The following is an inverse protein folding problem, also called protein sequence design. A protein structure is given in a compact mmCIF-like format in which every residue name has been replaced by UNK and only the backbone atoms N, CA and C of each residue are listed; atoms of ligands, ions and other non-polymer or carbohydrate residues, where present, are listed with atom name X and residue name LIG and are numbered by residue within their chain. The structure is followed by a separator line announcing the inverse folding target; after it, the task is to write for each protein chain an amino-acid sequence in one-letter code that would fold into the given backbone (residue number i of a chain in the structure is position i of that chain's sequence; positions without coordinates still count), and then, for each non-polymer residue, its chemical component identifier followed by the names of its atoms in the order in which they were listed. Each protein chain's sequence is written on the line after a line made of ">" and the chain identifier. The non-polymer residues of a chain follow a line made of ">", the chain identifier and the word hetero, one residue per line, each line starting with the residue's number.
data_IF_010373626331
#
_entry.id   IF_010373626331
#
_cell.length_a   1.000
_cell.length_b   1.000
_cell.length_c   1.000
_cell.angle_alpha   90.00
_cell.angle_beta   90.00
_cell.angle_gamma   90.00
#
_symmetry.space_group_name_H-M   'P 1'
#
loop_
_entity.id
_entity.type
_entity.pdbx_description
1 polymer ?
#
# COMPACT_ATOMS: atom_id res chain seq x y z
N UNK A 1 64.27 7.54 13.28
CA UNK A 1 63.64 9.53 13.27
C UNK A 1 62.93 9.26 12.59
N UNK A 2 61.72 9.17 12.58
CA UNK A 2 60.32 10.03 12.87
C UNK A 2 59.88 10.58 11.73
N UNK A 3 58.84 10.37 11.33
CA UNK A 3 57.31 11.18 12.32
C UNK A 3 56.57 10.20 11.36
N UNK A 4 55.85 9.42 12.32
CA UNK A 4 54.35 8.92 11.95
C UNK A 4 53.02 10.00 11.82
N UNK A 5 52.30 10.22 11.10
CA UNK A 5 50.76 10.96 10.89
C UNK A 5 49.64 10.56 10.26
N UNK A 6 49.49 9.40 10.65
CA UNK A 6 47.88 8.74 10.60
C UNK A 6 47.10 9.78 10.30
N UNK A 7 46.14 9.90 9.52
CA UNK A 7 45.27 11.05 9.60
C UNK A 7 43.79 10.08 9.52
N UNK A 8 43.30 9.98 10.41
CA UNK A 8 41.93 8.99 10.56
C UNK A 8 41.12 10.46 10.08
N UNK A 9 40.40 9.33 9.10
CA UNK A 9 39.36 10.89 8.66
C UNK A 9 38.00 10.09 9.01
N UNK A 10 37.24 10.34 10.03
CA UNK A 10 36.13 9.91 10.66
C UNK A 10 34.70 10.70 9.65
N UNK A 11 33.97 9.21 9.48
CA UNK A 11 33.24 9.18 8.75
C UNK A 11 31.94 9.45 9.58
N UNK A 12 31.33 10.57 9.56
CA UNK A 12 30.41 11.07 10.66
C UNK A 12 28.99 10.62 9.72
N UNK A 13 28.51 9.61 10.82
CA UNK A 13 27.50 8.94 10.59
C UNK A 13 26.17 9.95 11.21
N UNK A 14 25.31 10.36 10.17
CA UNK A 14 24.42 10.94 10.36
C UNK A 14 23.25 10.52 11.43
N UNK A 15 23.32 11.24 13.03
CA UNK A 15 22.74 11.53 14.23
C UNK A 15 21.03 11.18 13.65
N UNK A 16 20.63 9.76 14.13
CA UNK A 16 18.50 9.22 13.84
C UNK A 16 18.56 10.06 15.18
N UNK A 17 18.74 11.13 15.84
CA UNK A 17 17.82 11.49 17.05
C UNK A 17 17.16 12.64 16.80
N UNK A 18 16.07 11.88 16.20
CA UNK A 18 14.97 12.79 16.36
C UNK A 18 14.21 12.63 17.56
N UNK A 19 14.15 14.27 17.96
CA UNK A 19 13.10 14.66 19.20
C UNK A 19 11.77 13.79 19.45
N UNK A 20 12.27 12.82 20.63
CA UNK A 20 10.71 12.23 20.96
C UNK A 20 10.66 13.86 22.06
N UNK A 21 9.57 14.49 21.39
CA UNK A 21 8.50 15.31 22.18
C UNK A 21 8.18 14.42 23.78
N UNK A 22 8.49 15.30 24.59
CA UNK A 22 8.00 14.09 25.93
C UNK A 22 6.06 14.31 25.60
N UNK A 23 5.36 13.46 25.83
CA UNK A 23 4.64 12.97 26.10
C UNK A 23 4.20 13.30 27.83
N UNK A 24 3.51 14.32 27.96
CA UNK A 24 2.85 14.66 29.13
C UNK A 24 2.38 13.49 30.10
N UNK A 25 2.48 13.22 31.31
CA UNK A 25 2.36 11.94 31.92
C UNK A 25 0.35 12.35 32.28
N UNK A 26 -0.55 11.81 31.22
CA UNK A 26 -1.98 12.59 31.61
C UNK A 26 -3.03 11.20 31.07
N UNK A 27 -3.43 10.76 31.62
CA UNK A 27 -4.59 9.56 32.17
C UNK A 27 -3.60 8.04 31.76
N UNK A 28 -3.92 7.24 32.88
CA UNK A 28 -3.85 6.09 32.17
C UNK A 28 -4.37 5.49 31.02
N UNK A 29 -3.74 4.33 30.71
CA UNK A 29 -3.99 3.41 29.27
C UNK A 29 -5.45 2.82 29.49
N UNK A 30 -6.04 2.47 30.84
CA UNK A 30 -7.40 1.50 30.78
C UNK A 30 -8.22 2.97 30.69
N UNK A 31 -8.39 4.01 30.88
CA UNK A 31 -8.99 5.01 31.24
C UNK A 31 -9.63 5.94 29.64
N UNK A 32 -8.38 5.84 29.23
CA UNK A 32 -8.37 6.25 27.81
C UNK A 32 -9.26 4.92 26.35
N UNK A 33 -9.26 3.86 26.92
CA UNK A 33 -10.06 2.79 26.29
C UNK A 33 -11.13 2.80 26.67
N UNK A 34 -11.55 2.88 28.17
CA UNK A 34 -12.95 3.13 28.55
C UNK A 34 -13.54 4.48 27.95
N UNK A 35 -13.16 5.54 27.88
CA UNK A 35 -13.65 6.67 27.37
C UNK A 35 -13.81 6.85 25.81
N UNK A 36 -13.29 5.70 25.27
CA UNK A 36 -13.16 5.87 23.51
C UNK A 36 -14.35 4.94 23.54
N UNK A 37 -14.41 3.80 24.53
CA UNK A 37 -15.95 2.81 24.38
C UNK A 37 -16.94 3.79 24.49
N UNK A 38 -16.98 4.66 25.40
CA UNK A 38 -18.06 5.37 25.63
C UNK A 38 -18.77 6.57 24.66
N UNK A 39 -17.59 6.84 24.14
CA UNK A 39 -17.62 7.82 22.87
C UNK A 39 -18.26 7.38 21.76
N UNK A 40 -17.36 6.27 20.90
CA UNK A 40 -17.84 4.96 20.45
C UNK A 40 -19.75 5.13 20.25
N UNK A 41 -19.77 4.74 21.72
CA UNK A 41 -21.65 4.07 21.80
C UNK A 41 -22.28 4.98 21.77
N UNK A 42 -22.07 6.70 22.01
CA UNK A 42 -22.78 7.65 22.31
C UNK A 42 -22.86 8.15 20.92
N UNK A 43 -21.73 8.01 19.66
CA UNK A 43 -21.43 8.40 18.34
C UNK A 43 -22.90 7.59 17.64
N UNK A 44 -22.61 6.28 17.83
CA UNK A 44 -23.43 5.39 17.04
C UNK A 44 -25.35 5.87 17.60
N UNK A 45 -25.33 6.22 18.52
CA UNK A 45 -26.49 6.49 19.02
C UNK A 45 -27.20 7.97 18.71
N UNK A 46 -26.27 8.47 18.03
CA UNK A 46 -26.65 9.97 17.67
C UNK A 46 -26.60 9.71 15.69
N UNK A 47 -25.37 8.75 15.75
CA UNK A 47 -25.60 8.54 14.31
C UNK A 47 -26.24 7.30 13.81
N UNK A 48 -27.50 6.69 14.08
CA UNK A 48 -27.53 5.04 13.85
C UNK A 48 -27.25 4.53 12.42
N UNK A 49 -27.05 3.28 12.24
CA UNK A 49 -26.63 3.05 11.19
C UNK A 49 -27.79 2.55 10.31
N UNK A 50 -29.07 2.59 11.08
CA UNK A 50 -29.82 2.17 10.19
C UNK A 50 -30.87 3.42 9.22
N UNK A 51 -30.36 4.52 10.04
CA UNK A 51 -30.25 5.71 8.84
C UNK A 51 -29.39 6.09 7.77
N UNK A 52 -28.65 5.23 7.46
CA UNK A 52 -28.02 5.43 6.41
C UNK A 52 -28.71 4.28 5.02
N UNK A 53 -29.42 4.92 4.43
CA UNK A 53 -29.55 4.83 3.06
C UNK A 53 -29.54 4.99 1.69
N UNK A 54 -29.02 5.66 1.63
CA UNK A 54 -28.29 6.67 0.17
C UNK A 54 -26.59 6.02 0.47
N UNK A 55 -25.71 7.05 -0.71
CA UNK A 55 -24.74 7.55 -0.88
C UNK A 55 -24.07 8.40 -0.37
N UNK A 56 -25.21 9.64 -0.14
CA UNK A 56 -24.87 10.70 0.73
C UNK A 56 -25.13 10.84 2.38
N UNK A 57 -26.02 9.66 2.80
CA UNK A 57 -26.06 9.39 4.15
C UNK A 57 -25.09 8.73 4.71
N UNK A 58 -24.42 7.60 3.39
CA UNK A 58 -23.07 7.02 4.04
C UNK A 58 -22.01 7.99 4.35
N UNK A 59 -21.82 8.74 3.32
CA UNK A 59 -20.69 9.93 3.22
C UNK A 59 -21.03 10.67 4.62
N UNK A 60 -22.06 11.24 4.98
CA UNK A 60 -22.42 11.86 5.62
C UNK A 60 -22.18 11.19 6.96
N UNK A 61 -22.21 9.77 6.93
CA UNK A 61 -22.19 9.19 8.42
C UNK A 61 -20.65 9.17 8.72
N UNK A 62 -19.63 8.98 7.55
CA UNK A 62 -18.24 9.00 7.73
C UNK A 62 -17.82 10.15 7.82
N UNK A 63 -18.33 11.59 7.19
CA UNK A 63 -17.96 12.67 7.83
C UNK A 63 -17.92 13.15 9.17
N UNK A 64 -19.14 12.99 10.03
CA UNK A 64 -19.23 12.90 11.82
C UNK A 64 -18.32 11.67 11.92
N UNK A 65 -18.21 10.88 11.32
CA UNK A 65 -17.15 9.52 12.36
C UNK A 65 -15.78 10.36 12.31
N UNK A 66 -15.05 10.73 11.15
CA UNK A 66 -14.02 11.65 11.15
C UNK A 66 -14.14 13.07 12.01
N UNK A 67 -15.13 13.54 12.00
CA UNK A 67 -15.29 15.08 12.82
C UNK A 67 -15.22 14.43 14.48
N UNK A 68 -15.53 13.10 14.91
CA UNK A 68 -15.53 12.89 15.86
C UNK A 68 -14.23 12.08 16.42
N UNK A 69 -13.12 11.91 15.56
CA UNK A 69 -11.53 11.95 15.78
C UNK A 69 -12.14 10.08 16.14
N UNK A 70 -12.53 9.17 15.45
CA UNK A 70 -12.95 7.86 15.29
C UNK A 70 -12.47 7.70 13.84
N UNK A 71 -12.42 8.31 13.08
CA UNK A 71 -11.95 7.38 11.84
C UNK A 71 -10.41 6.99 11.86
N UNK A 72 -9.55 6.94 12.81
CA UNK A 72 -8.12 6.78 12.98
C UNK A 72 -7.55 7.60 14.05
N UNK A 73 -7.77 6.25 15.58
CA UNK A 73 -7.34 7.53 16.60
C UNK A 73 -5.95 7.85 17.27
N UNK A 74 -5.44 7.45 16.44
CA UNK A 74 -3.70 7.84 16.44
C UNK A 74 -3.32 8.82 15.42
N UNK A 75 -4.42 9.52 14.68
CA UNK A 75 -4.48 10.56 13.89
C UNK A 75 -4.30 11.75 14.55
N UNK A 76 -3.78 12.84 14.80
CA UNK A 76 -4.19 14.20 15.21
C UNK A 76 -5.48 14.91 15.50
N UNK A 77 -5.44 15.49 16.64
CA UNK A 77 -6.87 16.36 16.72
C UNK A 77 -7.33 16.77 15.47
N UNK A 78 -8.61 16.83 15.01
CA UNK A 78 -9.55 17.66 14.24
C UNK A 78 -8.66 16.96 12.53
N UNK A 79 -7.91 16.43 12.74
CA UNK A 79 -7.48 15.34 11.51
C UNK A 79 -8.00 13.75 11.28
N UNK A 80 -9.32 13.76 11.63
CA UNK A 80 -9.76 12.73 12.12
C UNK A 80 -9.95 11.41 13.11
N UNK A 81 -8.81 12.13 13.92
CA UNK A 81 -8.35 10.73 14.98
C UNK A 81 -7.65 12.30 16.55
N UNK A 82 -7.42 11.33 17.60
CA UNK A 82 -7.50 11.97 19.04
C UNK A 82 -5.82 11.93 19.72
N UNK A 83 -4.92 11.28 18.61
CA UNK A 83 -3.29 11.26 19.14
C UNK A 83 -3.29 10.28 19.74
N UNK A 84 -4.42 8.91 19.96
CA UNK A 84 -4.40 7.92 21.00
C UNK A 84 -3.20 7.02 20.32
N UNK A 85 -2.85 5.79 20.78
CA UNK A 85 -2.11 4.68 20.61
C UNK A 85 -3.24 4.15 19.26
N UNK A 86 -2.36 3.42 18.27
CA UNK A 86 -3.21 2.41 17.20
C UNK A 86 -3.71 1.94 17.73
N UNK A 87 -3.57 0.97 18.14
CA UNK A 87 -3.95 -0.69 18.97
C UNK A 87 -5.27 -0.18 19.22
N UNK A 88 -5.78 1.01 19.75
CA UNK A 88 -7.43 1.15 20.59
C UNK A 88 -8.66 1.40 19.17
N UNK A 89 -7.68 1.56 17.63
CA UNK A 89 -8.52 1.51 16.80
C UNK A 89 -9.60 0.19 16.75
N UNK A 90 -8.73 -1.30 16.59
CA UNK A 90 -9.53 -2.40 16.83
C UNK A 90 -11.14 -2.35 17.93
N UNK A 91 -10.71 -1.26 19.18
CA UNK A 91 -12.01 -1.48 19.82
C UNK A 91 -12.88 -0.52 19.38
N UNK A 92 -13.26 0.25 18.62
CA UNK A 92 -13.40 0.78 17.37
C UNK A 92 -14.16 0.33 16.50
N UNK A 93 -13.83 0.11 15.76
CA UNK A 93 -13.72 -0.95 14.59
C UNK A 93 -14.81 -1.77 15.13
N UNK A 94 -14.26 -2.57 16.04
CA UNK A 94 -15.24 -3.71 16.59
C UNK A 94 -16.70 -3.36 17.05
N UNK A 95 -16.76 -2.28 17.26
CA UNK A 95 -17.78 -1.50 18.02
C UNK A 95 -18.70 -1.60 16.75
N UNK A 96 -18.45 -0.60 15.48
CA UNK A 96 -19.57 0.06 14.68
C UNK A 96 -19.27 -0.78 13.62
N UNK A 97 -18.67 -2.21 13.21
CA UNK A 97 -19.01 -3.30 12.71
C UNK A 97 -20.06 -4.05 13.09
N UNK A 98 -19.60 -4.68 14.81
CA UNK A 98 -21.17 -5.17 14.98
C UNK A 98 -22.45 -4.36 15.34
N UNK A 99 -22.17 -2.93 15.40
CA UNK A 99 -23.61 -1.83 14.85
C UNK A 99 -24.25 -2.11 13.43
N UNK A 100 -23.62 -2.60 12.52
CA UNK A 100 -23.42 -2.44 10.60
C UNK A 100 -23.51 -1.07 10.88
N UNK A 101 -22.37 -0.26 11.20
CA UNK A 101 -22.09 0.67 10.68
C UNK A 101 -21.07 0.89 8.80
N UNK A 102 -21.44 1.70 8.29
CA UNK A 102 -21.07 1.49 6.79
C UNK A 102 -19.33 1.94 7.17
N UNK A 103 -18.48 0.99 6.32
CA UNK A 103 -17.53 1.50 6.28
C UNK A 103 -17.30 2.56 4.86
N UNK A 104 -15.71 3.15 4.95
CA UNK A 104 -15.22 3.65 4.03
C UNK A 104 -14.73 2.66 2.90
N UNK A 105 -15.25 1.99 2.21
CA UNK A 105 -14.74 1.11 0.99
C UNK A 105 -13.47 1.09 1.07
N UNK A 106 -12.76 0.11 1.82
CA UNK A 106 -11.41 0.46 2.06
C UNK A 106 -10.87 -0.30 0.16
N UNK A 107 -11.33 -1.43 -0.37
CA UNK A 107 -11.47 -1.86 -1.90
C UNK A 107 -11.27 -0.96 -2.76
N UNK A 108 -11.80 -0.21 -2.30
CA UNK A 108 -11.85 1.15 -3.48
C UNK A 108 -11.08 2.43 -3.01
N UNK A 109 -10.78 2.09 -1.85
CA UNK A 109 -9.81 3.48 -1.36
C UNK A 109 -8.24 3.18 -0.71
N UNK A 110 -7.88 2.10 -1.52
CA UNK A 110 -7.02 1.20 -0.78
C UNK A 110 -5.49 2.24 -1.00
N UNK A 111 -5.63 3.31 -1.85
CA UNK A 111 -4.36 4.12 -2.03
C UNK A 111 -4.63 4.99 -1.13
N UNK A 112 -5.78 5.94 -0.74
CA UNK A 112 -6.58 7.17 0.29
C UNK A 112 -5.58 6.38 1.32
N UNK A 113 -6.46 5.15 1.97
CA UNK A 113 -5.91 4.73 3.02
C UNK A 113 -4.54 4.24 3.94
N UNK A 114 -3.91 3.23 2.79
CA UNK A 114 -2.76 2.73 3.08
C UNK A 114 -1.56 4.08 2.61
N UNK A 115 -1.75 5.18 2.00
CA UNK A 115 -0.22 5.49 1.05
C UNK A 115 -0.55 7.34 1.11
N UNK A 116 -2.00 7.33 0.39
CA UNK A 116 -1.77 8.92 0.32
C UNK A 116 -2.08 10.03 1.98
N UNK A 117 -3.06 9.17 2.49
CA UNK A 117 -3.19 9.64 3.65
C UNK A 117 -2.16 9.66 5.02
N UNK A 118 -1.68 8.76 4.79
CA UNK A 118 -0.36 8.68 5.58
C UNK A 118 0.62 9.39 5.23
N UNK A 119 0.47 9.56 4.01
CA UNK A 119 1.73 10.55 3.08
C UNK A 119 1.67 11.58 3.42
N UNK A 120 0.31 12.24 3.11
CA UNK A 120 -0.05 13.58 3.86
C UNK A 120 0.07 14.08 5.36
N UNK A 121 -0.07 13.41 5.54
CA UNK A 121 -0.17 12.98 7.23
C UNK A 121 1.36 13.53 7.67
N UNK A 122 2.38 12.64 7.06
CA UNK A 122 3.64 13.11 7.64
C UNK A 122 4.28 14.16 6.90
N UNK A 123 4.35 14.18 5.51
CA UNK A 123 4.63 15.69 4.75
C UNK A 123 4.15 16.39 4.38
N UNK A 124 2.54 16.60 4.49
CA UNK A 124 1.71 17.78 4.08
C UNK A 124 2.13 19.28 4.89
N UNK A 125 1.82 20.35 4.52
CA UNK A 125 1.42 21.41 5.08
C UNK A 125 0.05 21.65 6.13
N UNK A 126 0.01 22.51 6.97
CA UNK A 126 -1.01 22.34 7.80
C UNK A 126 -2.46 22.64 6.35
N UNK A 127 -2.52 23.53 5.67
CA UNK A 127 -3.31 23.74 4.51
C UNK A 127 -3.61 22.34 3.68
N UNK A 128 -2.83 21.44 3.66
CA UNK A 128 -2.91 20.49 2.57
C UNK A 128 -3.40 19.39 3.65
N UNK A 129 -3.30 19.43 4.67
CA UNK A 129 -4.00 18.05 5.52
C UNK A 129 -5.40 18.87 5.81
N UNK A 130 -5.64 20.16 5.96
CA UNK A 130 -7.00 20.40 6.25
C UNK A 130 -7.89 20.18 5.29
N UNK A 131 -7.22 20.80 3.84
CA UNK A 131 -7.89 20.33 2.90
C UNK A 131 -8.63 18.55 2.48
N UNK A 132 -6.82 17.85 2.69
CA UNK A 132 -7.32 16.12 1.73
C UNK A 132 -7.74 15.29 2.81
N UNK A 133 -7.01 15.52 3.90
CA UNK A 133 -7.57 14.51 5.04
C UNK A 133 -8.48 14.05 5.50
N UNK A 134 -9.89 14.83 5.51
CA UNK A 134 -11.20 14.62 5.43
C UNK A 134 -12.07 13.74 3.94
N UNK A 135 -12.01 14.60 3.04
CA UNK A 135 -12.64 14.02 1.70
C UNK A 135 -11.69 12.75 1.79
N UNK A 136 -10.48 12.67 1.80
CA UNK A 136 -9.79 11.10 1.50
C UNK A 136 -9.93 9.77 2.47
N UNK A 137 -10.45 10.40 3.33
CA UNK A 137 -10.60 9.39 4.54
C UNK A 137 -12.34 8.65 4.23
N UNK A 138 -12.96 9.85 4.27
CA UNK A 138 -14.52 9.31 3.64
C UNK A 138 -14.67 8.62 2.40
N UNK A 139 -13.62 8.33 1.93
CA UNK A 139 -13.59 8.37 0.25
C UNK A 139 -14.55 9.00 -0.47
N UNK A 140 -14.89 10.30 -0.17
CA UNK A 140 -15.50 11.56 -0.97
C UNK A 140 -14.56 11.60 -2.17
N UNK A 141 -13.34 11.90 -2.13
CA UNK A 141 -12.26 11.53 -3.59
C UNK A 141 -11.86 10.49 -3.42
N UNK A 142 -11.54 9.55 -4.08
CA UNK A 142 -10.67 8.88 -4.86
C UNK A 142 -9.25 9.03 -5.07
N UNK A 143 -8.31 8.35 -4.88
CA UNK A 143 -6.83 8.80 -5.00
C UNK A 143 -6.14 7.70 -5.78
N UNK A 144 -5.10 7.83 -6.73
CA UNK A 144 -4.18 7.04 -7.28
C UNK A 144 -2.91 7.12 -7.26
N UNK A 145 -2.22 6.38 -7.62
CA UNK A 145 -0.65 6.62 -7.51
C UNK A 145 0.19 6.41 -8.64
N UNK A 146 0.78 7.60 -9.05
CA UNK A 146 1.44 7.75 -10.55
C UNK A 146 2.92 7.39 -10.10
N UNK A 147 3.65 6.45 -9.93
CA UNK A 147 4.73 6.19 -9.62
C UNK A 147 5.62 5.67 -10.52
N UNK A 148 5.22 4.25 -11.06
CA UNK A 148 5.82 3.26 -12.09
C UNK A 148 6.04 3.98 -13.38
N UNK A 149 6.85 3.75 -14.26
CA UNK A 149 6.73 4.32 -15.73
C UNK A 149 7.38 3.06 -16.56
N UNK A 150 7.03 2.86 -17.94
CA UNK A 150 7.22 1.64 -18.37
C UNK A 150 8.60 1.42 -18.41
N UNK A 151 9.42 2.17 -18.31
CA UNK A 151 11.39 1.99 -18.56
C UNK A 151 11.50 1.97 -16.54
N UNK A 152 10.56 2.25 -15.78
CA UNK A 152 10.61 2.01 -14.31
C UNK A 152 10.21 1.84 -12.99
N UNK A 153 9.73 0.41 -13.08
CA UNK A 153 9.61 -0.09 -12.40
C UNK A 153 10.48 -0.49 -10.87
N UNK A 154 11.22 -1.54 -10.98
CA UNK A 154 12.05 -1.76 -9.65
C UNK A 154 12.77 -0.78 -9.21
N UNK A 155 13.42 -0.12 -10.40
CA UNK A 155 14.15 1.08 -10.20
C UNK A 155 13.37 2.24 -10.24
N UNK A 156 12.40 2.30 -9.53
CA UNK A 156 11.30 3.43 -9.26
C UNK A 156 12.20 4.94 -9.39
N UNK A 157 13.80 5.07 -8.82
CA UNK A 157 14.32 5.94 -9.17
C UNK A 157 14.73 6.63 -10.56
N UNK A 158 14.89 5.74 -11.33
CA UNK A 158 14.90 6.05 -12.65
C UNK A 158 13.78 6.86 -13.26
N UNK A 159 12.84 6.78 -12.96
CA UNK A 159 11.51 7.55 -13.38
C UNK A 159 11.90 8.65 -14.33
N UNK A 160 11.17 9.20 -15.38
CA UNK A 160 11.71 10.20 -16.37
C UNK A 160 10.90 10.94 -16.69
N UNK A 161 9.71 11.06 -16.01
CA UNK A 161 8.17 12.10 -15.45
C UNK A 161 9.12 13.18 -14.97
N UNK A 162 9.11 14.63 -16.39
CA UNK A 162 9.74 15.64 -15.78
C UNK A 162 8.81 16.74 -15.27
N UNK A 163 9.26 17.26 -14.60
CA UNK A 163 8.09 18.57 -13.61
C UNK A 163 9.43 19.71 -14.14
N UNK A 164 9.15 20.75 -14.62
CA UNK A 164 9.48 22.08 -14.99
C UNK A 164 9.06 23.06 -14.32
N UNK A 165 9.73 23.93 -13.75
CA UNK A 165 8.91 25.56 -12.65
C UNK A 165 8.90 26.03 -13.86
N UNK A 166 7.46 26.48 -14.17
CA UNK A 166 7.10 28.17 -14.19
C UNK A 166 6.61 28.80 -14.02
N UNK A 167 6.86 29.66 -12.59
CA UNK A 167 6.68 30.82 -12.00
C UNK A 167 5.98 30.07 -10.55
N UNK A 168 4.76 29.99 -10.14
CA UNK A 168 4.51 29.17 -9.26
C UNK A 168 3.55 28.10 -9.50
N UNK A 169 3.90 27.75 -10.27
CA UNK A 169 3.38 26.23 -11.48
C UNK A 169 4.17 25.66 -11.80
N UNK A 170 3.94 24.03 -12.03
CA UNK A 170 4.83 23.17 -12.52
C UNK A 170 4.46 22.44 -13.76
N UNK A 171 5.16 22.74 -14.34
CA UNK A 171 4.80 21.81 -16.14
C UNK A 171 4.97 20.46 -16.05
N UNK A 172 4.49 19.64 -15.88
CA UNK A 172 4.46 17.87 -15.84
C UNK A 172 4.48 17.39 -17.19
N UNK A 173 5.24 16.60 -17.47
CA UNK A 173 5.01 15.94 -18.54
C UNK A 173 5.73 14.60 -18.72
N UNK A 174 5.06 13.53 -18.96
CA UNK A 174 5.58 12.26 -19.20
C UNK A 174 4.54 11.05 -18.84
N UNK A 175 5.03 9.81 -18.69
CA UNK A 175 3.32 8.75 -18.89
C UNK A 175 4.28 7.95 -17.18
N UNK A 176 2.84 7.06 -16.81
CA UNK A 176 2.78 6.19 -15.93
C UNK A 176 1.93 5.24 -16.17
N UNK A 177 2.21 4.07 -15.87
CA UNK A 177 1.74 2.90 -15.62
C UNK A 177 1.61 1.84 -14.71
N UNK A 178 0.70 1.26 -14.88
CA UNK A 178 -0.15 0.19 -13.51
C UNK A 178 -0.36 0.72 -12.68
N UNK A 179 -0.96 1.91 -12.73
CA UNK A 179 -2.12 2.74 -11.90
C UNK A 179 -3.64 2.27 -11.93
N UNK A 180 -3.11 2.07 -10.71
CA UNK A 180 -4.96 1.62 -9.71
C UNK A 180 -5.82 2.72 -9.85
N UNK A 181 -7.12 2.21 -9.97
CA UNK A 181 -8.56 2.81 -10.16
C UNK A 181 -8.28 4.25 -10.85
N UNK A 182 -6.64 4.58 -11.62
CA UNK A 182 -7.12 5.90 -12.00
C UNK A 182 -8.16 6.90 -12.97
N UNK A 183 -9.17 5.61 -13.47
CA UNK A 183 -9.96 5.72 -13.91
C UNK A 183 -11.26 5.88 -13.05
N UNK A 184 -11.66 6.14 -12.35
CA UNK A 184 -12.15 6.79 -11.41
C UNK A 184 -11.39 8.03 -10.20
N UNK A 185 -10.48 8.45 -10.28
CA UNK A 185 -9.69 8.81 -9.17
C UNK A 185 -9.65 10.52 -9.36
N UNK A 186 -10.28 10.81 -8.07
CA UNK A 186 -10.48 12.72 -8.35
C UNK A 186 -8.72 12.82 -7.99
N UNK A 187 -7.94 12.43 -7.19
CA UNK A 187 -6.84 12.93 -6.94
C UNK A 187 -5.72 11.87 -7.78
N UNK A 188 -4.44 12.39 -7.22
CA UNK A 188 -2.88 11.34 -7.52
C UNK A 188 -1.57 11.96 -6.43
N UNK A 189 -1.02 10.96 -6.01
CA UNK A 189 -0.23 10.94 -5.33
C UNK A 189 1.17 10.83 -6.61
N UNK A 190 1.85 11.95 -6.76
CA UNK A 190 2.83 11.71 -8.10
C UNK A 190 4.43 12.19 -7.93
N UNK A 191 5.31 11.02 -8.00
CA UNK A 191 6.50 11.41 -8.57
C UNK A 191 7.05 11.73 -9.54
N UNK A 192 7.96 13.09 -9.71
CA UNK A 192 8.32 13.38 -10.76
C UNK A 192 9.89 13.78 -10.68
N UNK A 193 10.57 13.95 -11.67
CA UNK A 193 11.88 14.28 -11.74
C UNK A 193 11.71 16.02 -12.20
N UNK A 194 12.50 16.76 -11.18
CA UNK A 194 12.57 18.37 -11.27
C UNK A 194 14.56 18.89 -11.75
N UNK A 195 14.88 18.01 -11.12
CA UNK A 195 16.53 18.05 -11.38
C UNK A 195 17.08 16.84 -12.18
N UNK A 196 17.26 17.13 -13.28
CA UNK A 196 17.96 16.04 -14.14
C UNK A 196 20.09 15.73 -13.88
N UNK A 197 20.29 16.85 -13.27
CA UNK A 197 21.85 17.05 -13.35
C UNK A 197 22.44 16.67 -12.09
N UNK A 198 21.67 15.99 -10.84
CA UNK A 198 22.12 15.49 -9.42
C UNK A 198 21.57 13.91 -9.82
N UNK A 199 22.44 13.40 -8.88
CA UNK A 199 21.91 11.75 -8.52
C UNK A 199 20.35 11.32 -8.67
N UNK A 200 20.11 9.80 -9.51
CA UNK A 200 18.89 9.73 -9.21
C UNK A 200 17.58 9.95 -8.36
N UNK A 201 17.90 9.58 -6.73
CA UNK A 201 17.04 9.67 -5.93
C UNK A 201 16.76 11.34 -5.59
N UNK A 202 18.37 12.27 -5.64
CA UNK A 202 17.92 13.61 -5.27
C UNK A 202 16.74 14.68 -6.12
N UNK A 203 16.93 13.89 -7.48
CA UNK A 203 16.35 14.61 -8.29
C UNK A 203 14.63 14.64 -8.41
N UNK A 204 14.21 13.82 -7.66
CA UNK A 204 12.66 13.53 -7.51
C UNK A 204 11.99 14.78 -6.72
N UNK A 205 10.79 14.90 -6.78
CA UNK A 205 9.68 16.04 -6.23
C UNK A 205 8.03 15.21 -5.88
N UNK A 206 7.95 15.44 -5.06
CA UNK A 206 6.51 14.60 -4.67
C UNK A 206 5.27 15.50 -4.98
N UNK A 207 4.34 15.26 -5.80
CA UNK A 207 3.33 16.67 -5.71
C UNK A 207 1.68 16.02 -5.75
N UNK A 208 0.44 16.28 -5.66
CA UNK A 208 -0.62 15.79 -5.58
C UNK A 208 -1.15 16.70 -6.55
N UNK A 209 -1.49 15.49 -7.68
CA UNK A 209 -2.05 15.51 -8.79
C UNK A 209 -3.65 15.58 -9.11
N UNK A 210 -4.18 16.65 -9.37
CA UNK A 210 -5.79 16.86 -9.70
C UNK A 210 -5.83 15.94 -10.74
N UNK A 211 -6.78 14.83 -10.85
CA UNK A 211 -6.83 14.12 -12.37
C UNK A 211 -7.38 14.38 -13.01
N UNK A 212 -7.94 15.38 -13.13
CA UNK A 212 -9.47 16.36 -13.91
C UNK A 212 -8.76 17.58 -15.08
N UNK A 213 -7.48 17.98 -13.76
CA UNK A 213 -6.29 18.61 -14.97
C UNK A 213 -6.48 18.77 -16.57
N UNK A 214 -6.73 19.96 -16.97
CA UNK A 214 -5.97 19.39 -18.45
C UNK A 214 -4.85 19.11 -18.90
N UNK A 215 -4.87 17.98 -20.24
CA UNK A 215 -3.23 17.41 -20.30
C UNK A 215 -3.48 16.52 -19.65
N UNK A 216 -4.08 15.43 -18.52
CA UNK A 216 -4.48 14.16 -18.04
C UNK A 216 -5.09 13.36 -18.96
N UNK A 217 -4.44 11.90 -19.25
CA UNK A 217 -5.15 11.03 -20.09
C UNK A 217 -5.14 9.56 -19.43
N UNK A 218 -6.29 9.11 -19.16
CA UNK A 218 -6.13 7.66 -18.73
C UNK A 218 -6.99 7.11 -19.50
N UNK A 219 -6.14 5.66 -19.78
CA UNK A 219 -6.26 4.34 -20.96
C UNK A 219 -5.92 3.13 -19.99
N UNK A 220 -7.24 2.00 -20.21
CA UNK A 220 -7.33 1.09 -19.19
C UNK A 220 -5.82 -0.10 -19.87
N UNK A 221 -5.24 -0.59 -18.90
CA UNK A 221 -4.33 -1.44 -19.26
C UNK A 221 -5.37 -2.94 -18.70
N UNK A 222 -5.65 -3.29 -20.17
CA UNK A 222 -5.63 -5.18 -20.32
C UNK A 222 -5.41 -5.99 -19.50
N UNK A 223 -5.49 -6.37 -18.91
CA UNK A 223 -4.63 -7.57 -17.84
C UNK A 223 -4.97 -9.09 -18.47
N UNK A 224 -3.95 -10.08 -18.27
CA UNK A 224 -4.04 -11.37 -18.66
C UNK A 224 -5.63 -12.08 -18.33
N UNK A 225 -5.83 -11.63 -17.17
CA UNK A 225 -7.39 -12.25 -16.47
C UNK A 225 -8.29 -11.05 -17.09
N UNK A 226 -8.67 -10.40 -18.23
CA UNK A 226 -9.35 -9.49 -19.02
C UNK A 226 -9.59 -8.38 -18.44
N UNK A 227 -9.69 -8.17 -17.14
CA UNK A 227 -9.87 -6.93 -16.01
C UNK A 227 -8.62 -6.01 -16.73
N UNK A 228 -9.35 -4.51 -16.09
CA UNK A 228 -8.35 -3.26 -16.57
C UNK A 228 -8.56 -1.98 -15.11
N UNK A 229 -8.44 -2.83 -13.91
CA UNK A 229 -8.06 -1.86 -12.96
C UNK A 229 -7.13 -1.16 -12.71
N UNK A 230 -5.77 -1.64 -13.82
CA UNK A 230 -4.48 -1.05 -14.01
C UNK A 230 -4.84 0.03 -14.93
N UNK A 231 -3.98 1.25 -15.42
CA UNK A 231 -4.21 1.90 -16.04
C UNK A 231 -2.86 2.51 -16.57
N UNK A 232 -2.83 3.09 -17.29
CA UNK A 232 -1.75 4.06 -18.31
C UNK A 232 -2.33 5.32 -18.12
N UNK A 233 -1.44 6.27 -17.61
CA UNK A 233 -1.76 7.70 -17.28
C UNK A 233 -0.74 8.37 -17.95
N UNK A 234 -0.94 9.35 -18.95
CA UNK A 234 -0.68 10.30 -19.95
C UNK A 234 -0.50 11.86 -19.24
N UNK A 235 0.43 12.26 -18.98
CA UNK A 235 0.54 13.61 -18.38
C UNK A 235 1.03 14.51 -19.65
N UNK A 236 0.59 15.32 -20.64
CA UNK A 236 0.76 16.40 -21.44
C UNK A 236 0.73 17.53 -20.97
N UNK A 237 1.70 18.55 -20.67
CA UNK A 237 2.31 19.69 -19.78
C UNK A 237 1.16 20.20 -18.58
N UNK A 238 0.92 18.78 -17.52
CA UNK A 238 -0.61 18.86 -16.86
C UNK A 238 1.03 20.39 -15.75
N UNK A 239 -0.15 21.29 -15.55
CA UNK A 239 -0.07 22.32 -14.61
C UNK A 239 -0.42 22.03 -12.92
N UNK A 240 0.72 22.29 -12.37
CA UNK A 240 0.15 21.69 -11.26
C UNK A 240 0.91 23.06 -9.81
N UNK A 241 -0.15 23.50 -9.19
CA UNK A 241 0.70 24.58 -8.57
C UNK A 241 1.35 24.29 -7.41
N UNK A 242 2.36 25.19 -6.81
CA UNK A 242 3.54 24.70 -6.06
C UNK A 242 2.62 24.66 -4.64
N UNK A 243 1.94 25.49 -4.54
CA UNK A 243 1.16 24.74 -3.10
C UNK A 243 0.74 23.28 -2.88
N UNK A 244 0.71 22.41 -4.19
CA UNK A 244 0.21 21.03 -4.38
C UNK A 244 1.56 20.47 -4.33
N UNK A 245 2.72 20.87 -4.39
CA UNK A 245 3.77 20.12 -3.91
C UNK A 245 4.09 19.69 -2.45
N UNK A 246 4.64 18.14 -2.21
CA UNK A 246 4.41 17.67 -1.08
C UNK A 246 5.84 17.24 -0.31
N UNK A 247 6.09 18.60 0.37
CA UNK A 247 7.47 18.60 1.12
C UNK A 247 8.18 19.55 -0.11
N UNK A 248 9.79 19.55 0.38
CA UNK A 248 10.45 20.29 -0.49
C UNK A 248 11.03 20.09 -1.80
N UNK A 249 11.51 20.72 -2.48
CA UNK A 249 12.00 19.78 -3.98
C UNK A 249 13.14 19.33 -3.57
N UNK A 250 13.16 17.96 -4.84
CA UNK A 250 14.17 16.99 -4.05
C UNK A 250 13.89 16.08 -3.11
N UNK A 251 12.61 16.00 -2.19
CA UNK A 251 12.74 15.73 -0.93
C UNK A 251 11.28 14.24 -1.45
N UNK A 252 11.11 14.17 -3.20
CA UNK A 252 10.39 13.23 -3.63
C UNK A 252 10.63 11.63 -3.24
N UNK A 253 12.09 11.30 -3.45
CA UNK A 253 12.11 9.97 -2.72
C UNK A 253 12.47 9.68 -1.50
N UNK A 254 12.37 10.65 -0.25
CA UNK A 254 12.30 10.32 0.53
C UNK A 254 10.67 10.18 0.58
N UNK A 255 9.97 10.59 0.37
CA UNK A 255 8.47 10.62 0.37
C UNK A 255 7.80 9.54 -0.29
N UNK A 256 8.27 8.78 -1.48
CA UNK A 256 7.79 8.03 -2.03
C UNK A 256 8.22 6.76 -1.20
N UNK A 257 9.09 6.45 -0.51
CA UNK A 257 9.99 5.73 -0.04
C UNK A 257 9.30 5.72 1.31
N UNK A 258 8.88 6.71 1.87
CA UNK A 258 7.71 6.55 3.30
C UNK A 258 6.43 5.83 2.80
N UNK A 259 5.54 6.70 2.06
CA UNK A 259 4.56 5.90 1.14
C UNK A 259 4.70 4.47 0.77
N UNK A 260 5.84 3.64 0.41
CA UNK A 260 5.74 2.92 -0.07
C UNK A 260 6.19 1.82 1.09
N UNK A 261 6.85 2.23 2.25
CA UNK A 261 6.63 1.75 3.41
C UNK A 261 5.65 1.47 3.98
N UNK A 262 4.32 2.41 4.20
CA UNK A 262 3.23 2.02 4.55
C UNK A 262 2.35 0.84 4.07
N UNK A 263 2.67 1.09 2.10
CA UNK A 263 1.96 0.38 1.67
C UNK A 263 1.66 -1.54 2.49
N UNK A 264 2.99 -1.95 2.46
CA UNK A 264 3.51 -3.15 3.36
C UNK A 264 3.07 -3.10 4.56
N UNK A 265 2.66 -2.47 5.69
CA UNK A 265 2.47 -2.06 6.93
C UNK A 265 0.57 -2.49 6.62
N UNK A 266 -0.16 -2.55 5.74
CA UNK A 266 -1.81 -2.86 5.76
C UNK A 266 -2.10 -4.39 6.17
N UNK A 267 -1.11 -5.20 6.40
CA UNK A 267 -0.83 -6.78 6.90
C UNK A 267 -1.08 -7.37 8.04
N UNK A 268 -1.68 -6.04 8.79
CA UNK A 268 -1.85 -6.65 10.21
C UNK A 268 -2.82 -7.70 11.07
N UNK A 269 -3.64 -8.20 10.25
CA UNK A 269 -4.52 -8.54 11.29
C UNK A 269 -4.38 -10.45 10.63
N UNK A 270 -4.41 -11.26 11.32
CA UNK A 270 -4.46 -12.58 11.13
C UNK A 270 -5.72 -13.24 9.98
N UNK A 271 -5.38 -13.83 8.89
CA UNK A 271 -6.24 -14.08 8.29
C UNK A 271 -6.97 -15.24 9.00
N UNK A 272 -8.34 -15.72 8.52
CA UNK A 272 -8.52 -16.97 9.40
C UNK A 272 -8.32 -18.20 8.42
N UNK A 273 -7.89 -19.20 8.97
CA UNK A 273 -7.44 -20.69 8.73
C UNK A 273 -8.03 -20.88 7.73
N UNK A 274 -7.63 -21.24 6.86
CA UNK A 274 -7.93 -22.43 5.97
C UNK A 274 -8.83 -20.97 4.61
N UNK A 275 -8.64 -20.03 4.71
CA UNK A 275 -8.67 -18.88 4.06
C UNK A 275 -8.43 -18.32 2.65
N UNK A 276 -9.22 -17.61 1.68
CA UNK A 276 -8.18 -16.86 0.39
C UNK A 276 -7.93 -18.12 -0.56
N UNK A 277 -7.13 -17.85 -1.16
CA UNK A 277 -6.71 -19.09 -2.67
C UNK A 277 -5.66 -20.69 -1.95
N UNK A 278 -5.03 -20.74 -0.33
CA UNK A 278 -4.97 -21.81 0.17
C UNK A 278 -5.84 -22.49 0.29
N UNK A 279 -7.39 -22.19 0.95
CA UNK A 279 -8.37 -22.53 1.34
C UNK A 279 -9.12 -23.12 0.02
N UNK A 280 -8.94 -22.74 -0.95
CA UNK A 280 -9.76 -23.13 -2.30
C UNK A 280 -9.12 -24.18 -2.50
N UNK A 281 -7.58 -24.71 -2.23
CA UNK A 281 -6.73 -25.61 -2.61
C UNK A 281 -7.12 -26.55 -1.67
N UNK A 282 -7.02 -26.65 -0.46
CA UNK A 282 -7.41 -27.38 0.44
C UNK A 282 -9.16 -28.08 0.25
N UNK A 283 -9.97 -27.10 0.10
CA UNK A 283 -11.12 -27.33 -0.27
C UNK A 283 -11.35 -28.48 -1.31
N UNK A 284 -10.56 -27.77 -3.02
CA UNK A 284 -10.70 -29.26 -3.60
C UNK A 284 -10.31 -29.92 -3.41
N UNK A 285 -8.72 -30.40 -2.84
CA UNK A 285 -8.55 -31.75 -2.42
C UNK A 285 -9.20 -32.58 -1.21
N UNK A 286 -9.96 -31.55 -0.84
CA UNK A 286 -10.88 -32.69 0.12
C UNK A 286 -12.25 -33.04 -0.76
N UNK A 287 -12.90 -32.44 -1.60
CA UNK A 287 -14.08 -32.60 -2.38
C UNK A 287 -13.49 -33.63 -3.62
N UNK A 288 -12.02 -34.02 -3.72
CA UNK A 288 -11.68 -34.85 -4.52
C UNK A 288 -12.69 -36.69 -4.49
N UNK A 289 -12.89 -37.74 -5.06
CA UNK A 289 -13.27 -38.84 -4.87
C UNK A 289 -11.19 -39.55 -4.64
N UNK A 290 -11.46 -40.29 -3.44
CA UNK A 290 -10.54 -41.00 -3.08
C UNK A 290 -9.67 -41.75 -4.10
N UNK A 291 -10.14 -42.11 -5.34
CA UNK A 291 -9.69 -43.10 -6.40
C UNK A 291 -8.92 -41.73 -7.44
N UNK A 292 -9.26 -40.51 -7.07
CA UNK A 292 -8.51 -39.12 -7.75
C UNK A 292 -7.15 -38.43 -7.12
N UNK A 293 -6.82 -39.10 -5.54
CA UNK A 293 -5.88 -38.66 -4.34
C UNK A 293 -5.14 -39.22 -5.00
N UNK A 294 -3.92 -38.45 -5.59
CA UNK A 294 -3.34 -39.16 -5.68
C UNK A 294 -1.61 -38.56 -4.79
N UNK A 295 -1.06 -40.27 -4.11
CA UNK A 295 0.05 -39.77 -3.29
C UNK A 295 0.51 -38.83 -3.69
N UNK A 296 1.30 -38.50 -4.79
CA UNK A 296 2.46 -36.84 -5.02
C UNK A 296 1.46 -35.56 -4.95
N UNK A 297 0.49 -35.40 -5.55
CA UNK A 297 -0.56 -34.37 -5.44
C UNK A 297 -0.72 -34.16 -3.28
N UNK A 298 -1.31 -35.47 -2.91
CA UNK A 298 -1.40 -35.57 -1.71
C UNK A 298 -0.43 -34.44 -0.75
N UNK A 299 0.93 -35.08 -0.88
CA UNK A 299 2.03 -34.36 -0.57
C UNK A 299 2.25 -33.13 -0.62
N UNK A 300 2.25 -32.62 -1.96
CA UNK A 300 1.96 -31.08 -2.31
C UNK A 300 1.33 -30.41 -1.95
N UNK A 301 -0.06 -30.82 -1.47
CA UNK A 301 -1.19 -30.28 -0.85
C UNK A 301 -0.83 -29.90 0.50
N UNK A 302 -0.44 -31.13 1.17
CA UNK A 302 0.36 -31.24 2.45
C UNK A 302 0.98 -29.99 2.94
N UNK A 303 2.32 -29.93 1.69
CA UNK A 303 3.57 -29.11 2.14
C UNK A 303 2.82 -28.04 1.90
N UNK A 304 2.40 -27.14 0.82
CA UNK A 304 1.27 -26.08 0.68
C UNK A 304 0.18 -25.22 1.97
N UNK A 305 -0.32 -26.50 2.76
CA UNK A 305 -0.60 -26.39 4.01
C UNK A 305 0.60 -25.56 5.24
N UNK A 306 0.99 -26.68 4.99
CA UNK A 306 1.84 -26.36 6.29
C UNK A 306 2.86 -25.29 6.17
N UNK A 307 3.42 -24.50 4.50
CA UNK A 307 3.64 -22.88 3.99
C UNK A 307 2.75 -22.17 4.83
N UNK A 308 1.20 -22.58 4.19
CA UNK A 308 0.33 -21.40 4.75
C UNK A 308 0.02 -21.16 5.98
N UNK A 309 -0.04 -22.18 6.71
CA UNK A 309 0.00 -21.89 8.39
C UNK A 309 1.00 -21.39 8.68
N UNK A 310 2.12 -21.53 8.41
CA UNK A 310 3.80 -21.18 8.58
C UNK A 310 3.31 -19.52 8.58
N UNK A 311 3.06 -19.16 7.24
CA UNK A 311 2.85 -17.75 6.87
C UNK A 311 2.05 -17.09 7.55
N UNK A 312 0.88 -17.79 7.89
CA UNK A 312 -0.42 -16.84 8.62
C UNK A 312 -0.20 -16.77 10.12
N UNK A 313 0.30 -17.75 11.27
CA UNK A 313 1.33 -17.39 12.47
C UNK A 313 2.73 -16.50 12.28
N UNK A 314 2.84 -16.23 11.32
CA UNK A 314 4.23 -15.26 11.06
C UNK A 314 3.39 -13.94 11.19
N UNK A 315 2.35 -13.65 10.41
CA UNK A 315 1.73 -12.68 10.31
C UNK A 315 1.39 -12.15 11.39
N UNK A 316 0.65 -12.95 11.98
CA UNK A 316 0.21 -12.92 13.77
C UNK A 316 1.38 -11.94 14.24
N UNK A 317 2.45 -12.91 14.42
CA UNK A 317 3.52 -12.25 15.17
C UNK A 317 4.04 -11.04 14.67
N UNK A 318 4.37 -11.01 13.76
CA UNK A 318 4.33 -9.63 12.83
C UNK A 318 3.51 -8.45 13.01
N UNK A 319 2.32 -8.76 13.30
CA UNK A 319 1.17 -7.80 13.61
C UNK A 319 1.41 -7.44 15.45
N UNK A 320 1.42 -8.73 16.17
CA UNK A 320 1.34 -8.01 17.20
C UNK A 320 2.38 -7.39 18.05
N UNK A 321 3.71 -7.33 17.26
CA UNK A 321 5.16 -6.53 17.77
C UNK A 321 5.15 -5.76 16.58
N UNK A 322 4.74 -5.47 15.82
CA UNK A 322 4.17 -4.02 14.78
C UNK A 322 3.58 -3.23 16.00
N UNK A 323 2.26 -3.41 16.28
CA UNK A 323 1.01 -2.82 17.32
C UNK A 323 2.11 -2.53 18.88
N UNK A 324 3.18 -3.36 19.01
CA UNK A 324 3.84 -2.36 20.23
C UNK A 324 4.69 -2.21 20.08
N UNK A 325 4.99 -1.59 18.90
CA UNK A 325 6.14 -0.38 17.84
C UNK A 325 7.86 -0.98 18.34
N UNK A 326 7.62 -2.38 18.10
CA UNK A 326 8.85 -3.46 17.36
C UNK A 326 8.92 -3.97 16.26
N UNK A 327 8.59 -3.10 15.49
CA UNK A 327 8.38 -3.60 13.59
C UNK A 327 9.61 -4.97 13.59
N UNK A 328 9.65 -6.07 12.86
CA UNK A 328 10.12 -7.07 13.16
C UNK A 328 11.21 -7.48 11.52
N UNK A 329 11.95 -7.73 11.80
CA UNK A 329 12.64 -7.55 10.30
C UNK A 329 12.07 -8.67 9.48
N UNK A 330 11.25 -9.83 9.82
CA UNK A 330 10.46 -11.02 9.24
C UNK A 330 9.21 -9.88 7.83
N UNK A 331 8.88 -9.04 8.43
CA UNK A 331 7.68 -8.44 8.36
C UNK A 331 8.15 -8.14 6.61
N UNK A 332 9.70 -8.06 6.05
CA UNK A 332 9.76 -7.80 4.88
C UNK A 332 9.82 -9.07 4.17
N UNK A 333 10.10 -10.26 4.43
CA UNK A 333 10.17 -12.02 4.40
C UNK A 333 8.55 -12.34 4.15
N UNK A 334 7.41 -11.41 4.61
CA UNK A 334 6.49 -12.39 4.87
C UNK A 334 6.09 -11.95 3.55
N UNK A 335 5.82 -10.59 2.51
CA UNK A 335 5.58 -10.33 1.29
C UNK A 335 6.13 -10.93 0.28
N UNK A 336 7.30 -11.55 0.21
CA UNK A 336 7.89 -12.89 -0.33
C UNK A 336 6.98 -14.38 -0.51
N UNK A 337 7.19 -14.75 0.87
CA UNK A 337 6.33 -15.74 1.34
C UNK A 337 5.11 -16.01 1.07
N UNK A 338 4.47 -14.94 1.20
CA UNK A 338 3.19 -15.16 0.83
C UNK A 338 2.92 -14.96 -1.03
N UNK A 339 3.70 -14.46 -1.63
CA UNK A 339 3.41 -14.00 -3.20
C UNK A 339 3.77 -15.92 -3.78
N UNK A 340 5.29 -15.87 -2.97
CA UNK A 340 5.35 -17.47 -3.68
C UNK A 340 4.69 -18.79 -3.17
N UNK A 341 3.68 -18.41 -2.20
CA UNK A 341 3.02 -19.46 -1.67
C UNK A 341 1.94 -19.43 -2.49
N UNK A 342 1.28 -18.07 -2.43
CA UNK A 342 -0.16 -17.66 -3.54
C UNK A 342 0.03 -18.29 -5.39
N UNK A 343 1.57 -18.10 -6.02
CA UNK A 343 1.73 -18.88 -7.07
C UNK A 343 1.85 -20.27 -6.85
N UNK A 344 1.88 -21.01 -5.64
CA UNK A 344 2.28 -22.81 -5.68
C UNK A 344 0.90 -23.08 -5.38
N UNK A 345 -0.08 -22.29 -4.74
CA UNK A 345 -1.30 -22.55 -4.17
C UNK A 345 -2.19 -22.72 -5.35
N UNK A 346 -1.99 -22.16 -6.12
CA UNK A 346 -3.13 -21.69 -7.74
C UNK A 346 -2.65 -22.81 -8.51
N UNK A 347 -1.12 -23.08 -8.56
CA UNK A 347 -0.57 -24.20 -9.38
C UNK A 347 -1.19 -25.31 -9.03
N UNK A 348 -1.59 -25.71 -8.21
CA UNK A 348 -1.71 -27.07 -7.38
C UNK A 348 -3.23 -26.95 -7.10
N UNK A 349 -4.13 -25.95 -7.54
CA UNK A 349 -5.66 -25.98 -7.36
C UNK A 349 -5.85 -26.26 -8.84
N UNK A 350 -5.11 -25.92 -9.66
CA UNK A 350 -5.96 -26.26 -11.18
C UNK A 350 -5.14 -27.79 -11.32
N UNK A 351 -4.31 -28.38 -10.77
CA UNK A 351 -3.45 -29.42 -10.33
C UNK A 351 -5.38 -30.59 -9.85
N UNK A 352 -5.54 -29.86 -8.71
CA UNK A 352 -6.52 -30.87 -8.19
C UNK A 352 -7.87 -30.64 -8.87
N UNK A 353 -7.93 -29.73 -9.26
CA UNK A 353 -9.54 -29.56 -10.49
C UNK A 353 -9.41 -30.25 -11.60
N UNK A 354 -8.24 -30.66 -11.71
CA UNK A 354 -8.00 -31.31 -13.77
C UNK A 354 -8.87 -30.43 -14.43
N UNK A 355 -9.27 -31.28 -15.13
CA UNK A 355 -10.15 -30.45 -17.13
C UNK A 355 -11.22 -29.76 -16.35
N UNK A 356 -11.94 -30.18 -15.04
CA UNK A 356 -12.71 -28.43 -14.16
C UNK A 356 -12.22 -27.23 -14.12
N UNK A 357 -11.37 -27.23 -14.32
CA UNK A 357 -10.08 -25.76 -14.04
C UNK A 357 -10.17 -25.08 -15.39
N UNK A 358 -10.47 -26.12 -16.61
CA UNK A 358 -10.45 -25.41 -18.53
C UNK A 358 -11.85 -24.52 -17.92
N UNK A 359 -13.03 -25.12 -16.96
CA UNK A 359 -14.33 -24.32 -17.50
C UNK A 359 -13.97 -22.91 -16.59
N UNK A 360 -14.80 -22.29 -17.38
CA UNK A 360 -14.88 -20.66 -17.57
C UNK A 360 -16.11 -20.03 -18.24
N UNK A 361 -16.49 -19.58 -17.44
CA UNK A 361 -18.27 -19.06 -17.14
C UNK A 361 -17.74 -17.78 -18.41
N UNK A 362 -17.14 -16.59 -18.72
CA UNK A 362 -16.87 -15.42 -18.99
C UNK A 362 -15.83 -15.03 -20.10
N UNK A 363 -15.29 -16.04 -20.26
CA UNK A 363 -14.42 -16.10 -21.44
C UNK A 363 -13.20 -14.81 -21.47
N UNK A 364 -13.08 -14.74 -20.31
CA UNK A 364 -12.01 -13.19 -19.53
C UNK A 364 -12.13 -12.33 -20.83
N UNK A 365 -13.68 -11.60 -20.14
CA UNK A 365 -14.78 -10.69 -20.69
C UNK A 365 -13.82 -9.14 -20.10
N UNK A 366 -13.59 -8.01 -20.67
CA UNK A 366 -13.19 -7.04 -20.71
C UNK A 366 -13.89 -6.26 -19.59
N UNK A 367 -13.64 -5.65 -18.35
CA UNK A 367 -13.87 -5.23 -17.43
C UNK A 367 -13.06 -4.29 -17.09
N UNK A 368 -14.00 -3.11 -16.05
CA UNK A 368 -12.96 -2.17 -15.60
C UNK A 368 -13.45 -1.97 -14.03
N UNK A 369 -13.00 -2.42 -12.91
CA UNK A 369 -13.59 -2.50 -11.81
C UNK A 369 -13.53 -1.13 -11.69
N UNK A 370 -14.40 -1.01 -10.43
CA UNK A 370 -14.64 0.54 -9.46
C UNK A 370 -14.31 -0.13 -8.17
N UNK A 371 -13.29 -1.10 -8.35
CA UNK A 371 -12.68 -1.36 -6.70
C UNK A 371 -12.07 -2.37 -6.55
N UNK A 372 -10.86 -3.02 -5.82
CA UNK A 372 -10.08 -3.87 -6.48
C UNK A 372 -10.56 -4.59 -5.31
N UNK A 373 -10.46 -6.07 -6.13
CA UNK A 373 -10.55 -7.98 -5.43
C UNK A 373 -9.28 -7.81 -4.90
N UNK A 374 -9.57 -8.38 -3.62
CA UNK A 374 -7.84 -8.57 -2.83
C UNK A 374 -8.81 -10.18 -2.16
N UNK A 375 -10.05 -10.13 -2.70
CA UNK A 375 -10.14 -11.97 -2.01
C UNK A 375 -10.06 -12.54 -3.27
N UNK A 376 -8.55 -13.19 -3.69
CA UNK A 376 -8.39 -14.50 -4.59
C UNK A 376 -8.83 -15.62 -4.11
N UNK A 377 -9.53 -15.90 -3.81
CA UNK A 377 -10.30 -17.08 -3.27
C UNK A 377 -11.64 -17.01 -3.45
N UNK A 378 -12.44 -15.90 -3.78
CA UNK A 378 -13.52 -15.95 -4.62
C UNK A 378 -13.58 -15.81 -6.28
N UNK A 379 -12.23 -15.69 -6.94
CA UNK A 379 -11.99 -15.93 -7.97
C UNK A 379 -11.96 -17.39 -8.84
N UNK A 380 -12.71 -17.74 -9.68
CA UNK A 380 -12.43 -19.22 -10.81
C UNK A 380 -10.66 -18.84 -10.77
N UNK A 381 -10.51 -20.63 -10.29
CA UNK A 381 -8.91 -21.25 -10.36
C UNK A 381 -8.53 -20.72 -11.21
N UNK A 382 -8.55 -20.57 -12.46
CA UNK A 382 -7.69 -20.19 -13.93
C UNK A 382 -7.52 -18.57 -13.65
N UNK A 383 -8.44 -17.78 -13.14
CA UNK A 383 -8.17 -16.50 -12.93
C UNK A 383 -7.25 -16.25 -11.86
N UNK A 384 -7.89 -16.78 -11.24
CA UNK A 384 -6.87 -16.84 -9.94
C UNK A 384 -5.25 -17.48 -9.53
N UNK A 385 -4.86 -18.24 -10.53
CA UNK A 385 -3.52 -19.07 -10.99
C UNK A 385 -3.02 -17.47 -11.79
N UNK A 386 -3.72 -16.95 -12.80
CA UNK A 386 -3.12 -15.79 -14.07
C UNK A 386 -3.02 -14.77 -13.01
N UNK A 387 -3.82 -14.27 -12.49
CA UNK A 387 -3.79 -13.16 -11.02
C UNK A 387 -2.63 -13.48 -10.24
N UNK A 388 -2.24 -14.30 -9.86
CA UNK A 388 -1.16 -14.95 -8.16
C UNK A 388 0.11 -14.67 -9.54
N UNK A 389 0.43 -14.39 -10.88
CA UNK A 389 1.90 -14.14 -11.24
C UNK A 389 2.28 -12.86 -10.75
N UNK A 390 1.43 -11.83 -11.18
CA UNK A 390 1.34 -10.26 -10.45
C UNK A 390 2.18 -10.47 -9.04
N UNK A 391 1.78 -10.99 -8.15
CA UNK A 391 2.13 -11.27 -6.55
C UNK A 391 3.67 -11.17 -6.76
N UNK A 392 4.41 -11.71 -7.16
CA UNK A 392 6.01 -11.65 -7.44
C UNK A 392 6.51 -10.65 -7.42
N UNK A 393 5.96 -9.45 -8.59
CA UNK A 393 6.30 -8.58 -9.42
C UNK A 393 5.47 -7.11 -8.63
N UNK A 394 4.42 -6.84 -8.24
CA UNK A 394 3.58 -5.88 -7.51
C UNK A 394 4.29 -5.48 -6.34
N UNK A 395 4.54 -4.20 -5.63
CA UNK A 395 4.68 -4.15 -4.19
C UNK A 395 5.95 -4.62 -3.66
N UNK A 396 6.93 -4.65 -4.91
CA UNK A 396 8.61 -4.80 -5.26
C UNK A 396 8.76 -6.03 -5.25
N UNK A 397 9.40 -6.56 -6.15
CA UNK A 397 9.36 -7.79 -6.69
C UNK A 397 10.12 -9.00 -5.90
N UNK A 398 9.74 -10.05 -6.27
CA UNK A 398 10.49 -11.40 -5.55
C UNK A 398 12.01 -10.85 -5.05
N UNK A 399 12.94 -10.58 -6.29
CA UNK A 399 14.35 -10.16 -6.41
C UNK A 399 14.82 -9.05 -5.52
N UNK A 400 13.79 -7.77 -5.44
CA UNK A 400 14.30 -6.79 -5.05
C UNK A 400 13.89 -6.85 -3.24
N UNK A 401 12.84 -8.08 -3.08
CA UNK A 401 12.82 -8.12 -1.51
C UNK A 401 14.18 -9.21 -0.87
N UNK A 402 14.70 -10.28 -1.57
CA UNK A 402 15.84 -11.10 -1.13
C UNK A 402 16.81 -10.02 -1.49
N UNK A 403 16.91 -9.07 -2.12
CA UNK A 403 18.17 -8.07 -1.88
C UNK A 403 17.99 -7.73 -0.78
N UNK A 404 16.82 -6.67 -0.18
CA UNK A 404 16.36 -5.90 0.98
C UNK A 404 16.68 -6.81 1.99
N UNK A 405 16.22 -8.16 1.89
CA UNK A 405 16.81 -9.20 3.07
C UNK A 405 18.48 -9.46 3.30
N UNK A 406 18.45 -9.73 2.34
CA UNK A 406 20.28 -10.11 2.23
C UNK A 406 20.98 -8.80 2.92
N UNK A 407 20.59 -7.28 2.42
CA UNK A 407 21.55 -6.28 2.41
C UNK A 407 21.35 -5.73 4.03
N UNK A 408 19.90 -5.60 4.58
CA UNK A 408 19.44 -5.19 5.15
C UNK A 408 19.22 -5.93 6.72
N UNK A 409 18.87 -6.94 6.55
CA UNK A 409 18.67 -7.87 7.37
C UNK A 409 19.57 -8.93 8.17
N UNK A 410 20.41 -9.46 6.60
CA UNK A 410 21.46 -10.70 6.92
C UNK A 410 23.02 -9.71 7.10
N UNK A 411 22.98 -8.45 6.30
CA UNK A 411 24.01 -7.81 6.44
C UNK A 411 25.17 -8.34 5.25
N UNK A 412 24.71 -9.16 4.21
CA UNK A 412 25.32 -9.25 3.51
C UNK A 412 26.13 -8.02 2.45
N UNK A 413 26.83 -8.31 1.89
CA UNK A 413 27.39 -7.27 1.22
C UNK A 413 26.74 -6.77 -0.07
N UNK A 414 26.88 -5.54 -0.14
CA UNK A 414 26.42 -4.72 -1.26
C UNK A 414 26.68 -4.87 -2.31
N UNK A 415 25.90 -5.11 -3.53
CA UNK A 415 26.46 -5.52 -4.70
C UNK A 415 26.29 -3.98 -5.30
N UNK A 416 28.37 -4.05 -5.67
CA UNK A 416 28.73 -3.07 -6.30
C UNK A 416 27.67 -2.14 -7.49
N UNK A 417 27.56 -0.92 -7.21
CA UNK A 417 26.56 0.28 -8.12
C UNK A 417 27.35 1.35 -8.67
N UNK A 418 26.84 1.16 -9.69
CA UNK A 418 27.75 2.28 -10.99
C UNK A 418 26.92 3.54 -10.58
N UNK A 419 25.83 3.94 -10.76
CA UNK A 419 24.43 4.23 -10.68
C UNK A 419 24.29 5.56 -9.79
N UNK A 420 24.88 5.43 -8.83
CA UNK A 420 24.55 6.12 -7.32
C UNK A 420 24.98 7.83 -7.43
N UNK A 421 26.10 7.95 -7.84
CA UNK A 421 26.72 8.94 -7.56
C UNK A 421 26.74 10.02 -8.48
N UNK A 422 26.47 9.50 -9.86
CA UNK A 422 26.20 10.06 -10.91
C UNK A 422 25.01 10.86 -11.45
N UNK A 423 25.38 11.99 -11.48
CA UNK A 423 23.78 12.48 -12.53
C UNK A 423 23.10 11.70 -13.14
N UNK A 424 21.12 11.98 -12.86
CA UNK A 424 20.65 11.39 -13.70
C UNK A 424 20.71 10.70 -15.18
N UNK A 425 21.17 12.39 -15.97
CA UNK A 425 21.34 12.50 -17.48
C UNK A 425 22.97 11.34 -17.96
N UNK A 426 23.42 10.72 -16.70
CA UNK A 426 24.64 10.42 -16.98
C UNK A 426 24.23 8.77 -16.60
N UNK A 427 23.60 8.63 -16.53
CA UNK A 427 22.60 6.56 -16.05
C UNK A 427 22.55 6.24 -17.09
N UNK A 428 23.82 4.94 -17.32
CA UNK A 428 23.42 4.09 -18.35
C UNK A 428 21.63 3.86 -18.50
N UNK A 429 20.85 3.55 -20.14
CA UNK A 429 19.25 3.30 -19.86
C UNK A 429 19.57 2.01 -21.23
#
# INVERSE_FOLDING_TARGET
>A
MTDDTTQETGTAQPDTTQATGAAQPGTTQPDAAATLRADTLAFLAAHPPEAVRTEADRLAHLEARFDAGLAAVHYPEGLGGRGLPRHLQTQVDDILTAAGAPDNRPTRNVVNLGMAGPTILAAGTPEQKERFMRPLWTGRHVWCQLFSEPGAGSDLAGLATRAVRDGDEWVVTGQKVWTTLAHIADWAILVARTDPSVPKHRGLTYFLLDMKSPGVTVRPLRQITGEAEFNEVYLDEVRIPDALRLGAEGDGWRIATYTLSNERSGTGTEPPRESGAPGNLFRAWRDLPPQERETGLRDAVTAAWIRSEAIRLTQRDVGIRMAAGDPPPEASALKLAKAENSKETASLLLQALGDRALEHDDGYAFTRPLEMNFDVGGLPATTAYLRSRANSLEGGTSEVLRTVIGERILGLPREPRTDIDVPFTEVPR
#
